data_IF_691724966804
#
_entry.id   IF_691724966804
#
_cell.length_a   1.000
_cell.length_b   1.000
_cell.length_c   1.000
_cell.angle_alpha   90.00
_cell.angle_beta   90.00
_cell.angle_gamma   90.00
#
_symmetry.space_group_name_H-M   'P 1'
#
loop_
_entity.id
_entity.type
_entity.pdbx_description
1 polymer ?
#
# COMPACT_ATOMS: atom_id res chain seq x y z
N UNK A 1 -12.24 -12.37 -37.85
CA UNK A 1 -11.41 -12.32 -36.42
C UNK A 1 -11.21 -13.10 -35.59
N UNK A 2 -10.00 -13.87 -35.52
CA UNK A 2 -9.47 -15.28 -34.69
C UNK A 2 -9.67 -14.96 -33.33
N UNK A 3 -10.43 -15.80 -32.66
CA UNK A 3 -11.07 -15.26 -31.29
C UNK A 3 -10.38 -16.09 -30.53
N UNK A 4 -9.20 -16.46 -31.26
CA UNK A 4 -8.24 -17.99 -30.15
C UNK A 4 -6.88 -16.79 -29.55
N UNK A 5 -6.93 -15.12 -29.54
CA UNK A 5 -6.11 -15.10 -29.59
C UNK A 5 -5.78 -13.79 -28.37
N UNK A 6 -7.51 -13.88 -28.12
CA UNK A 6 -7.48 -13.07 -27.07
C UNK A 6 -7.59 -13.65 -25.47
N UNK A 7 -7.15 -13.10 -24.55
CA UNK A 7 -7.79 -13.15 -23.03
C UNK A 7 -8.97 -13.02 -22.85
N UNK A 8 -9.74 -14.31 -22.09
CA UNK A 8 -10.92 -14.11 -21.75
C UNK A 8 -11.31 -13.10 -20.70
N UNK A 9 -10.78 -13.23 -19.74
CA UNK A 9 -10.90 -11.60 -18.72
C UNK A 9 -10.41 -10.80 -19.48
N UNK A 10 -9.86 -10.33 -19.44
CA UNK A 10 -9.47 -8.70 -20.11
C UNK A 10 -9.76 -8.54 -21.35
N UNK A 11 -10.36 -9.77 -22.45
CA UNK A 11 -10.10 -9.29 -23.74
C UNK A 11 -8.93 -8.43 -24.91
N UNK A 12 -7.92 -8.60 -24.07
CA UNK A 12 -6.47 -8.22 -24.88
C UNK A 12 -6.15 -9.39 -25.70
N UNK A 13 -5.69 -8.84 -26.60
CA UNK A 13 -5.18 -9.40 -27.70
C UNK A 13 -3.77 -10.26 -27.33
N UNK A 14 -3.31 -11.31 -27.10
CA UNK A 14 -2.02 -12.14 -26.86
C UNK A 14 -0.88 -11.98 -27.10
N UNK A 15 -0.90 -11.58 -28.62
CA UNK A 15 0.11 -11.02 -29.97
C UNK A 15 1.08 -10.40 -29.02
N UNK A 16 1.98 -10.71 -28.93
CA UNK A 16 3.25 -9.97 -28.45
C UNK A 16 3.15 -8.59 -28.90
N UNK A 17 3.22 -7.15 -28.52
CA UNK A 17 3.55 -5.87 -29.02
C UNK A 17 5.05 -5.35 -28.70
N UNK A 18 6.06 -4.91 -29.63
CA UNK A 18 6.84 -4.24 -29.17
C UNK A 18 6.98 -2.95 -28.49
N UNK A 19 7.39 -2.57 -27.38
CA UNK A 19 6.65 -1.02 -26.61
C UNK A 19 8.22 -0.76 -26.11
N UNK A 20 9.27 0.08 -27.00
CA UNK A 20 10.16 0.42 -26.47
C UNK A 20 9.84 1.77 -24.82
N UNK A 21 11.11 1.34 -24.09
CA UNK A 21 11.07 2.18 -22.61
C UNK A 21 11.01 3.32 -22.58
N UNK A 22 10.00 4.25 -22.01
CA UNK A 22 10.01 5.35 -21.80
C UNK A 22 11.05 5.58 -20.39
N UNK A 23 11.76 6.78 -20.33
CA UNK A 23 12.65 7.35 -19.44
C UNK A 23 12.22 8.36 -18.44
N UNK A 24 12.61 7.89 -17.07
CA UNK A 24 12.05 8.25 -16.21
C UNK A 24 12.79 9.87 -15.86
N UNK A 25 11.85 10.99 -15.47
CA UNK A 25 12.65 12.21 -15.29
C UNK A 25 13.40 12.27 -13.94
N UNK A 26 14.53 13.11 -14.09
CA UNK A 26 15.04 13.32 -12.54
C UNK A 26 14.40 14.69 -11.60
N UNK A 27 15.04 13.91 -10.44
CA UNK A 27 14.30 15.32 -9.73
C UNK A 27 15.02 15.96 -8.62
N UNK A 28 14.77 17.06 -8.48
CA UNK A 28 15.94 18.10 -6.92
C UNK A 28 15.85 17.88 -5.52
N UNK A 29 16.89 18.12 -4.95
CA UNK A 29 16.81 17.73 -3.63
C UNK A 29 15.94 18.54 -2.78
N UNK A 30 15.20 17.86 -2.29
CA UNK A 30 14.55 18.10 -0.66
C UNK A 30 14.34 16.62 -0.05
N UNK A 31 14.22 16.88 1.52
CA UNK A 31 14.01 16.03 2.04
C UNK A 31 13.62 14.40 1.36
N UNK A 32 13.64 13.84 1.11
CA UNK A 32 13.29 12.58 0.54
C UNK A 32 12.04 11.95 0.96
N UNK A 33 11.04 11.44 0.20
CA UNK A 33 9.58 11.03 0.36
C UNK A 33 9.71 9.84 1.33
N UNK A 34 10.99 8.72 1.51
CA UNK A 34 11.23 8.01 2.24
C UNK A 34 11.77 8.55 3.85
N UNK A 35 12.74 9.52 3.85
CA UNK A 35 13.25 10.47 5.19
C UNK A 35 12.05 10.70 5.93
N UNK A 36 10.86 11.15 5.01
CA UNK A 36 9.49 12.00 5.81
C UNK A 36 8.64 10.63 6.12
N UNK A 37 8.46 9.69 5.46
CA UNK A 37 7.67 8.76 6.04
C UNK A 37 8.82 8.03 7.23
N UNK A 38 9.37 7.99 7.41
CA UNK A 38 10.53 7.21 8.17
C UNK A 38 10.54 7.97 9.60
N UNK A 39 11.05 9.42 9.43
CA UNK A 39 10.75 10.38 10.44
C UNK A 39 9.51 10.59 11.31
N UNK A 40 8.12 10.35 10.10
CA UNK A 40 6.72 10.40 10.67
C UNK A 40 6.70 9.24 11.72
N UNK A 41 6.82 8.07 11.04
CA UNK A 41 6.75 6.54 11.60
C UNK A 41 7.90 6.28 13.20
N UNK A 42 9.39 6.73 13.20
CA UNK A 42 9.50 7.09 13.98
C UNK A 42 9.17 7.77 15.57
N UNK A 43 8.60 9.06 15.04
CA UNK A 43 8.46 9.73 16.06
C UNK A 43 6.89 9.71 16.71
N UNK A 44 6.19 9.23 15.85
CA UNK A 44 4.19 8.76 16.64
C UNK A 44 4.39 7.74 17.11
N UNK A 45 3.46 8.25 17.97
CA UNK A 45 2.41 7.17 19.17
C UNK A 45 1.29 6.86 18.58
N UNK A 46 0.93 7.27 17.21
CA UNK A 46 -0.40 6.40 16.85
C UNK A 46 -0.36 5.05 16.97
N UNK A 47 -1.57 4.56 16.89
CA UNK A 47 -1.29 2.84 17.17
C UNK A 47 -2.63 2.04 15.61
N UNK A 48 -3.10 3.20 14.89
CA UNK A 48 -3.82 3.08 13.55
C UNK A 48 -3.21 3.05 12.41
N UNK A 49 -2.85 2.05 11.54
CA UNK A 49 -1.69 2.21 10.58
C UNK A 49 -2.35 3.10 9.29
N UNK A 50 -3.71 3.32 9.31
CA UNK A 50 -4.71 3.66 8.26
C UNK A 50 -4.71 4.87 8.57
N UNK A 51 -5.22 5.57 9.97
CA UNK A 51 -5.18 6.78 10.29
C UNK A 51 -3.71 7.67 10.18
N UNK A 52 -2.73 6.50 10.37
CA UNK A 52 -1.17 7.10 10.36
C UNK A 52 -0.37 7.18 8.81
N UNK A 53 -0.96 6.10 7.75
CA UNK A 53 -0.64 6.58 6.22
C UNK A 53 -1.70 7.68 5.84
N UNK A 54 -2.93 7.86 6.18
CA UNK A 54 -3.90 9.12 5.69
C UNK A 54 -2.90 10.51 6.14
N UNK A 55 -2.51 10.54 7.53
CA UNK A 55 -1.75 11.76 7.59
C UNK A 55 -0.08 12.15 6.97
N UNK A 56 0.31 10.89 6.90
CA UNK A 56 1.89 10.80 5.66
C UNK A 56 1.17 11.17 4.48
N UNK A 57 0.05 10.72 3.48
CA UNK A 57 -0.40 10.62 2.15
C UNK A 57 -1.00 12.15 1.83
N UNK A 58 -1.35 12.97 2.98
CA UNK A 58 -1.61 14.41 2.72
C UNK A 58 -0.65 15.07 2.51
N UNK A 59 0.44 14.69 2.99
CA UNK A 59 1.47 15.47 2.50
C UNK A 59 2.11 15.70 1.64
N UNK A 60 2.36 17.49 0.84
CA UNK A 60 2.40 17.45 -0.37
C UNK A 60 3.22 16.99 -1.52
N UNK A 61 4.70 16.21 -0.48
CA UNK A 61 5.24 16.02 -1.23
C UNK A 61 5.39 14.00 -1.60
N UNK A 62 3.98 13.48 -1.32
CA UNK A 62 4.14 12.32 -1.25
C UNK A 62 2.52 12.02 -2.24
N UNK A 63 3.43 11.87 -3.39
CA UNK A 63 2.71 11.90 -4.87
C UNK A 63 1.34 11.02 -4.49
N UNK A 64 0.55 10.63 -5.64
CA UNK A 64 -0.46 10.32 -5.81
C UNK A 64 0.04 8.61 -6.24
N UNK A 65 0.96 8.56 -7.24
CA UNK A 65 1.42 7.15 -7.49
C UNK A 65 2.96 7.43 -6.96
N UNK A 66 3.84 6.98 -7.03
CA UNK A 66 5.21 6.55 -6.70
C UNK A 66 5.94 5.55 -5.68
N UNK A 67 7.28 5.39 -6.12
CA UNK A 67 7.85 4.18 -5.03
C UNK A 67 7.76 4.45 -3.48
N UNK A 68 7.25 5.39 -2.98
CA UNK A 68 7.23 5.81 -1.33
C UNK A 68 6.16 5.07 -1.14
N UNK A 69 5.37 4.41 -1.90
CA UNK A 69 4.20 3.97 -1.57
C UNK A 69 4.27 2.71 -0.58
N UNK A 70 5.71 1.86 -1.64
CA UNK A 70 6.56 0.30 -0.95
C UNK A 70 6.64 0.30 0.25
N UNK A 71 7.40 1.67 0.90
CA UNK A 71 7.70 1.92 1.78
C UNK A 71 6.82 2.47 3.09
N UNK A 72 6.10 3.24 2.70
CA UNK A 72 4.48 3.69 3.78
C UNK A 72 4.09 2.79 4.28
N UNK A 73 3.56 1.95 3.26
CA UNK A 73 2.70 0.36 3.88
C UNK A 73 3.42 -0.65 5.40
N UNK A 74 4.89 -1.16 5.20
CA UNK A 74 5.69 -1.72 5.82
C UNK A 74 5.77 -0.49 7.31
N UNK A 75 6.78 0.58 6.48
CA UNK A 75 6.38 1.76 8.18
C UNK A 75 5.07 1.53 8.70
N UNK A 76 3.89 2.39 8.40
CA UNK A 76 3.36 2.59 9.32
C UNK A 76 2.57 1.59 10.10
N UNK A 77 2.91 0.42 9.43
CA UNK A 77 2.50 -0.97 10.22
C UNK A 77 3.33 -1.50 11.49
N UNK A 78 4.62 -1.31 10.98
CA UNK A 78 5.64 -1.36 12.15
C UNK A 78 5.22 -0.27 12.95
N UNK A 79 5.22 0.71 12.67
CA UNK A 79 4.64 1.67 13.83
C UNK A 79 3.76 1.66 14.84
N UNK A 80 2.54 1.26 14.30
CA UNK A 80 1.68 1.18 15.01
C UNK A 80 1.53 -0.50 15.34
N UNK A 81 2.22 -0.60 15.33
CA UNK A 81 2.27 -2.51 16.32
C UNK A 81 3.26 -1.82 17.69
N UNK A 82 4.65 -1.64 16.88
CA UNK A 82 5.28 -1.16 17.97
C UNK A 82 4.92 -0.54 19.01
N UNK A 83 4.05 0.54 18.81
CA UNK A 83 3.29 1.30 19.89
C UNK A 83 2.32 0.48 20.41
N UNK A 84 1.55 0.06 19.90
CA UNK A 84 0.25 -0.84 20.42
C UNK A 84 0.85 -1.58 21.14
N UNK A 85 2.23 -2.26 20.75
CA UNK A 85 2.88 -3.74 21.83
C UNK A 85 3.74 -2.72 22.95
N UNK A 86 3.57 -1.52 23.11
CA UNK A 86 4.83 -0.86 24.20
C UNK A 86 5.72 -1.07 24.18
N UNK A 87 6.43 -1.36 22.30
CA UNK A 87 8.02 -1.28 22.56
C UNK A 87 8.30 -0.72 21.55
N UNK A 88 8.07 1.34 21.54
CA UNK A 88 8.67 2.34 20.41
C UNK A 88 9.95 2.18 20.52
N UNK A 89 11.09 1.59 21.38
CA UNK A 89 12.49 1.50 20.66
C UNK A 89 12.85 0.20 19.71
N UNK A 90 11.78 -0.65 19.55
CA UNK A 90 12.34 -1.36 18.39
C UNK A 90 11.80 -0.96 16.87
N UNK A 91 11.02 0.59 17.06
CA UNK A 91 10.69 1.12 15.55
C UNK A 91 11.88 1.54 14.66
N UNK A 92 13.08 2.11 15.48
CA UNK A 92 13.92 2.49 14.43
C UNK A 92 14.80 1.06 13.99
N UNK A 93 15.35 0.20 14.69
CA UNK A 93 16.08 -0.65 13.76
C UNK A 93 14.81 -1.75 12.85
N UNK A 94 13.68 -1.64 12.96
CA UNK A 94 12.68 -2.23 11.96
C UNK A 94 11.99 -1.04 10.65
N UNK A 95 12.14 0.02 11.38
CA UNK A 95 11.98 0.94 9.70
C UNK A 95 13.00 0.77 9.01
N UNK A 96 13.96 0.99 9.09
CA UNK A 96 15.74 0.65 9.16
C UNK A 96 15.11 -0.06 7.74
N UNK A 97 15.32 -1.67 8.36
CA UNK A 97 15.24 -2.55 7.65
C UNK A 97 13.80 -3.17 6.54
N UNK A 98 13.16 -2.27 7.12
CA UNK A 98 11.59 -2.11 6.47
C UNK A 98 11.78 -1.35 4.99
N UNK A 99 13.04 -0.05 4.90
CA UNK A 99 13.45 0.69 4.38
C UNK A 99 13.95 -0.36 2.82
N UNK A 100 15.32 -0.86 3.43
CA UNK A 100 15.97 -1.33 2.61
C UNK A 100 15.48 -2.47 1.84
N UNK A 101 14.49 -2.93 2.23
CA UNK A 101 13.66 -4.01 1.70
C UNK A 101 12.51 -3.01 0.35
N UNK A 102 12.21 -2.57 0.86
CA UNK A 102 10.74 -1.93 0.27
C UNK A 102 11.71 -1.50 -1.03
N UNK A 103 12.89 -0.65 -1.18
CA UNK A 103 13.76 0.37 -1.75
C UNK A 103 14.41 -1.14 -2.81
N UNK A 104 14.10 -2.33 -2.52
CA UNK A 104 14.43 -3.12 -3.37
C UNK A 104 13.28 -3.65 -4.74
N UNK A 105 12.34 -3.34 -4.40
CA UNK A 105 10.62 -3.08 -4.93
C UNK A 105 10.63 -1.76 -5.88
N UNK A 106 11.39 -1.87 -7.35
CA UNK A 106 11.63 -1.69 -8.01
C UNK A 106 10.12 -0.89 -8.56
N UNK A 107 10.06 0.60 -9.11
CA UNK A 107 8.89 1.47 -9.62
C UNK A 107 8.28 -0.26 -10.55
N UNK A 108 7.11 0.40 -11.16
CA UNK A 108 6.26 -0.21 -11.58
C UNK A 108 5.85 -1.92 -11.51
N UNK A 109 6.60 -2.77 -11.30
CA UNK A 109 6.55 -3.48 -10.24
C UNK A 109 4.68 -4.12 -10.30
N UNK A 110 4.05 -3.26 -9.85
CA UNK A 110 2.46 -3.60 -10.00
C UNK A 110 2.17 -3.82 -11.80
N UNK A 111 2.88 -3.50 -12.86
CA UNK A 111 1.97 -3.51 -13.73
C UNK A 111 2.74 -4.29 -14.84
N UNK A 112 4.49 -4.92 -14.48
CA UNK A 112 5.12 -5.52 -15.07
C UNK A 112 5.54 -7.21 -14.32
N UNK A 113 5.04 -7.21 -13.15
CA UNK A 113 5.85 -8.80 -12.38
C UNK A 113 4.28 -8.93 -11.86
N UNK A 114 3.22 -8.72 -12.26
CA UNK A 114 1.73 -9.06 -11.38
C UNK A 114 1.86 -8.78 -9.76
N UNK A 115 2.85 -8.01 -9.10
CA UNK A 115 3.09 -8.08 -7.59
C UNK A 115 3.21 -6.53 -7.43
N UNK A 116 1.80 -5.96 -6.47
CA UNK A 116 2.41 -4.62 -6.18
C UNK A 116 2.69 -4.36 -4.83
N UNK A 117 3.32 -3.25 -5.08
CA UNK A 117 4.80 -3.04 -3.93
C UNK A 117 4.07 -2.38 -2.63
N UNK A 118 2.59 -2.08 -2.39
CA UNK A 118 2.18 -2.35 -1.16
C UNK A 118 1.98 -3.41 -0.67
N UNK A 119 1.65 -4.51 -1.61
CA UNK A 119 0.90 -6.25 -0.66
C UNK A 119 2.66 -6.58 -0.47
N UNK A 120 3.65 -6.17 -1.36
CA UNK A 120 4.83 -6.98 -0.67
C UNK A 120 4.98 -6.17 0.93
N UNK A 121 4.85 -4.96 0.92
CA UNK A 121 4.82 -3.78 1.92
C UNK A 121 4.36 -4.78 3.15
N UNK A 122 3.25 -5.54 2.76
CA UNK A 122 2.68 -6.28 4.14
C UNK A 122 3.56 -7.25 4.46
N UNK A 123 4.22 -7.80 3.17
CA UNK A 123 4.79 -9.18 3.66
C UNK A 123 6.36 -9.07 4.65
N UNK A 124 6.77 -7.69 3.73
CA UNK A 124 7.93 -7.20 4.62
C UNK A 124 7.39 -6.92 6.16
N UNK A 125 6.48 -6.42 6.78
CA UNK A 125 5.91 -6.11 8.23
C UNK A 125 5.69 -7.72 8.67
N UNK A 126 5.29 -8.53 8.09
CA UNK A 126 4.90 -10.38 8.56
C UNK A 126 6.38 -10.15 8.91
N UNK A 127 7.65 -9.95 7.79
CA UNK A 127 8.79 -11.13 8.04
C UNK A 127 9.95 -10.31 9.20
N UNK A 128 8.90 -9.03 9.46
CA UNK A 128 9.95 -8.36 10.56
C UNK A 128 9.43 -8.46 12.03
N UNK A 129 8.45 -8.67 12.07
CA UNK A 129 7.52 -8.86 13.21
C UNK A 129 7.93 -10.18 13.75
N UNK A 130 7.61 -10.99 12.73
CA UNK A 130 8.25 -12.72 12.77
C UNK A 130 9.81 -13.19 12.89
N UNK A 131 10.21 -12.18 12.48
CA UNK A 131 11.96 -12.72 12.37
C UNK A 131 12.44 -13.80 11.39
N UNK A 132 11.06 -13.58 9.99
CA UNK A 132 10.81 -14.45 8.92
C UNK A 132 12.33 -14.93 8.37
N UNK A 133 12.82 -15.60 7.61
CA UNK A 133 14.14 -15.88 6.27
C UNK A 133 13.68 -16.97 5.67
N UNK A 134 14.45 -17.21 4.49
CA UNK A 134 14.37 -18.12 3.76
C UNK A 134 14.23 -19.65 3.63
N UNK A 135 15.08 -19.48 4.84
CA UNK A 135 15.37 -21.09 5.50
C UNK A 135 13.97 -21.75 6.36
N UNK A 136 13.56 -20.47 7.05
CA UNK A 136 12.24 -20.41 8.02
C UNK A 136 11.13 -21.36 7.44
N UNK A 137 10.37 -21.49 8.02
CA UNK A 137 9.32 -23.05 7.73
C UNK A 137 7.42 -21.92 7.95
N UNK A 138 7.37 -21.90 9.22
CA UNK A 138 5.82 -21.44 9.55
C UNK A 138 5.67 -19.64 9.19
N UNK A 139 7.34 -18.72 10.04
CA UNK A 139 7.10 -17.61 9.41
C UNK A 139 7.54 -17.13 7.72
N UNK A 140 8.24 -17.48 7.08
CA UNK A 140 8.31 -18.13 5.92
C UNK A 140 7.02 -17.88 4.79
N UNK A 141 6.50 -19.02 5.78
CA UNK A 141 4.61 -19.31 4.82
C UNK A 141 3.71 -17.99 5.46
N UNK A 142 3.40 -17.69 6.79
CA UNK A 142 2.75 -16.35 6.91
C UNK A 142 3.59 -15.31 6.23
N UNK A 143 4.96 -14.73 6.04
CA UNK A 143 5.03 -13.75 5.47
C UNK A 143 4.29 -13.85 3.94
N UNK A 144 4.41 -15.22 3.38
CA UNK A 144 4.42 -15.03 1.34
C UNK A 144 2.06 -15.09 1.97
N UNK A 145 1.58 -15.55 3.03
CA UNK A 145 0.00 -15.62 2.80
C UNK A 145 -0.10 -14.50 3.20
N UNK A 146 0.30 -13.76 4.02
CA UNK A 146 0.16 -11.97 4.17
C UNK A 146 -0.08 -11.05 2.36
N UNK A 147 1.42 -11.26 2.28
CA UNK A 147 1.60 -10.53 0.85
C UNK A 147 0.55 -11.13 -0.11
N UNK A 148 -0.14 -12.89 -0.44
CA UNK A 148 -1.29 -13.25 -1.27
C UNK A 148 -2.33 -12.24 -1.14
N UNK A 149 -2.70 -12.66 0.33
CA UNK A 149 -3.93 -11.89 0.89
C UNK A 149 -4.01 -10.02 0.43
N UNK A 150 -2.96 -9.46 0.44
CA UNK A 150 -3.06 -8.49 0.10
C UNK A 150 -3.18 -8.31 -1.47
N UNK A 151 -2.00 -8.69 -2.17
CA UNK A 151 -2.52 -8.91 -3.75
C UNK A 151 -4.17 -9.33 -4.32
N UNK A 152 -4.67 -10.13 -3.61
CA UNK A 152 -6.03 -10.71 -3.55
C UNK A 152 -7.25 -10.12 -3.42
N UNK A 153 -6.86 -8.78 -2.48
CA UNK A 153 -7.73 -7.85 -1.86
C UNK A 153 -7.66 -6.46 -3.55
N UNK A 154 -6.21 -6.18 -3.67
CA UNK A 154 -5.79 -5.52 -4.69
C UNK A 154 -6.62 -5.74 -5.84
N UNK A 155 -6.50 -7.15 -6.66
CA UNK A 155 -6.63 -7.85 -7.59
C UNK A 155 -8.21 -7.60 -7.55
N UNK A 156 -8.82 -8.03 -6.74
CA UNK A 156 -10.34 -7.65 -6.83
C UNK A 156 -10.84 -6.52 -7.01
N UNK A 157 -10.09 -5.49 -6.29
CA UNK A 157 -10.68 -4.21 -6.49
C UNK A 157 -10.13 -3.48 -7.51
N UNK A 158 -9.69 -4.31 -8.77
CA UNK A 158 -9.34 -3.63 -9.92
C UNK A 158 -9.11 -2.64 -9.80
N UNK A 159 -9.09 -1.65 -11.27
CA UNK A 159 -8.87 -0.80 -12.28
C UNK A 159 -7.54 -0.34 -12.51
N UNK A 160 -7.12 0.77 -13.42
CA UNK A 160 -5.68 0.71 -13.57
C UNK A 160 -5.70 1.10 -12.04
N UNK A 161 -3.89 1.52 -12.10
CA UNK A 161 -3.08 1.32 -10.75
C UNK A 161 -3.70 2.89 -9.78
N UNK A 162 -3.69 2.32 -8.64
CA UNK A 162 -3.88 3.25 -7.29
C UNK A 162 -3.06 2.70 -6.58
N UNK A 163 -1.80 3.78 -6.19
CA UNK A 163 -1.24 3.58 -4.99
C UNK A 163 -2.21 3.60 -3.91
N UNK A 164 -2.75 4.99 -3.77
CA UNK A 164 -3.53 5.75 -2.15
C UNK A 164 -4.54 4.17 -1.96
N UNK A 165 -5.34 3.68 -2.67
CA UNK A 165 -6.38 2.84 -2.89
C UNK A 165 -5.80 1.44 -2.46
N UNK A 166 -4.78 1.35 -3.24
CA UNK A 166 -3.86 -0.37 -2.88
C UNK A 166 -2.90 -0.73 -1.75
N UNK A 167 -2.56 0.80 -1.39
CA UNK A 167 -2.25 0.71 0.38
C UNK A 167 -2.81 0.50 1.62
N UNK A 168 -4.25 1.58 1.04
CA UNK A 168 -5.49 1.31 2.55
C UNK A 168 -5.81 -0.03 2.00
N UNK A 169 -5.99 -0.89 0.96
CA UNK A 169 -6.16 -2.16 1.09
C UNK A 169 -5.34 -2.98 1.50
N UNK A 170 -4.02 -2.92 1.91
CA UNK A 170 -2.98 -4.03 2.09
C UNK A 170 -2.95 -3.69 3.27
N UNK A 171 -2.61 -2.06 3.99
CA UNK A 171 -2.96 -2.29 5.70
C UNK A 171 -4.25 -2.87 6.44
N UNK A 172 -5.24 -2.41 5.63
CA UNK A 172 -6.44 -3.13 6.18
C UNK A 172 -6.22 -4.34 6.43
N UNK A 173 -6.02 -5.13 4.93
CA UNK A 173 -5.82 -6.77 5.52
C UNK A 173 -4.75 -7.27 6.27
N UNK A 174 -3.45 -6.31 6.31
CA UNK A 174 -2.70 -6.65 7.17
C UNK A 174 -3.21 -6.65 8.80
N UNK A 175 -3.97 -5.62 8.87
CA UNK A 175 -5.00 -5.66 10.56
C UNK A 175 -5.80 -6.88 10.51
N UNK A 176 -6.05 -6.79 9.57
CA UNK A 176 -7.16 -8.21 10.05
C UNK A 176 -6.24 -9.83 9.61
N UNK A 177 -5.44 -10.30 9.19
CA UNK A 177 -4.50 -10.83 9.16
C UNK A 177 -3.60 -11.25 9.96
N UNK A 178 -3.25 -10.06 11.09
CA UNK A 178 -2.86 -9.87 11.88
C UNK A 178 -3.49 -10.09 13.76
N UNK A 179 -4.78 -10.14 13.27
CA UNK A 179 -5.26 -10.43 14.29
C UNK A 179 -5.83 -11.70 14.32
N UNK A 180 -6.03 -12.23 12.68
CA UNK A 180 -6.59 -13.73 12.89
C UNK A 180 -5.38 -14.90 13.48
N UNK A 181 -4.14 -14.62 12.31
CA UNK A 181 -2.96 -15.40 12.82
C UNK A 181 -1.72 -14.87 13.85
N UNK A 182 -2.09 -13.92 14.41
CA UNK A 182 -0.78 -13.85 15.70
C UNK A 182 -1.56 -13.22 16.94
N UNK A 183 -3.25 -13.19 16.92
CA UNK A 183 -4.14 -12.46 17.41
C UNK A 183 -3.48 -11.16 18.26
N UNK A 184 -2.87 -9.87 17.70
CA UNK A 184 -2.93 -9.25 17.90
C UNK A 184 -3.86 -8.30 16.97
N UNK A 185 -4.79 -6.84 18.04
CA UNK A 185 -5.81 -6.66 17.35
C UNK A 185 -5.00 -4.68 17.37
N UNK A 186 -4.70 -4.42 16.78
CA UNK A 186 -4.62 -3.25 16.13
C UNK A 186 -5.94 -2.39 16.33
N UNK A 187 -5.93 -0.98 16.67
CA UNK A 187 -7.19 0.35 16.31
C UNK A 187 -6.82 0.48 14.54
N UNK A 188 -8.11 0.51 14.02
CA UNK A 188 -8.25 1.00 12.78
C UNK A 188 -9.59 1.54 11.82
N UNK A 189 -8.90 2.78 11.57
CA UNK A 189 -10.05 3.47 10.91
C UNK A 189 -11.12 2.75 10.06
N UNK A 190 -12.21 2.85 10.56
CA UNK A 190 -13.43 2.00 9.89
C UNK A 190 -14.00 2.97 8.54
N UNK A 191 -13.81 3.64 8.19
CA UNK A 191 -14.00 4.60 6.84
C UNK A 191 -12.92 5.39 6.44
N UNK A 192 -12.57 5.77 5.36
CA UNK A 192 -11.79 6.34 4.43
C UNK A 192 -12.59 6.83 3.30
N UNK A 193 -12.60 8.28 3.23
CA UNK A 193 -13.09 9.00 1.90
C UNK A 193 -11.87 10.00 1.22
N UNK A 194 -11.72 8.87 0.22
CA UNK A 194 -11.18 9.41 -0.56
C UNK A 194 -10.76 10.73 -0.88
N UNK A 195 -9.78 11.65 -0.25
CA UNK A 195 -9.37 12.89 -0.90
C UNK A 195 -8.46 13.07 -1.84
N UNK A 196 -8.46 12.29 -3.14
CA UNK A 196 -7.23 12.38 -4.14
C UNK A 196 -8.62 11.57 -5.90
N UNK A 197 -9.61 11.71 -5.12
CA UNK A 197 -10.75 11.29 -6.47
C UNK A 197 -10.63 12.21 -7.45
N UNK A 198 -10.64 13.54 -6.96
CA UNK A 198 -10.74 14.50 -8.26
C UNK A 198 -9.49 14.99 -8.94
N UNK A 199 -8.18 14.48 -8.55
CA UNK A 199 -7.10 14.70 -8.99
C UNK A 199 -6.33 13.15 -9.85
N UNK A 200 -6.91 12.43 -9.45
CA UNK A 200 -6.88 11.02 -10.04
C UNK A 200 -6.85 10.80 -11.35
N UNK A 201 -6.44 11.29 -12.22
CA UNK A 201 -7.01 11.10 -13.69
C UNK A 201 -7.23 9.25 -14.11
N UNK A 202 -6.82 8.82 -13.20
CA UNK A 202 -7.15 6.76 -13.50
C UNK A 202 -8.27 6.59 -12.78
N UNK A 203 -8.77 7.48 -12.05
CA UNK A 203 -10.32 6.96 -11.01
C UNK A 203 -10.86 6.46 -11.73
N UNK A 204 -11.55 5.68 -10.55
CA UNK A 204 -12.85 4.68 -10.59
C UNK A 204 -14.27 4.90 -10.53
N UNK A 205 -13.99 5.94 -9.91
CA UNK A 205 -15.16 7.10 -8.99
C UNK A 205 -16.19 5.39 -8.55
N UNK A 206 -17.05 5.19 -8.12
CA UNK A 206 -17.80 4.70 -7.88
C UNK A 206 -17.73 3.47 -7.75
N UNK A 207 -17.14 2.53 -8.52
CA UNK A 207 -16.16 1.43 -8.58
C UNK A 207 -15.29 1.20 -7.31
N UNK A 208 -14.76 2.12 -6.95
CA UNK A 208 -13.03 2.54 -6.13
C UNK A 208 -14.20 2.43 -4.17
N UNK A 209 -14.01 1.39 -3.35
CA UNK A 209 -14.55 0.99 -2.50
C UNK A 209 -14.48 2.51 -1.56
N UNK A 210 -13.23 3.45 -1.62
CA UNK A 210 -13.14 4.88 -1.29
C UNK A 210 -13.57 6.14 -1.47
N UNK A 211 -14.18 5.72 -2.99
CA UNK A 211 -14.75 6.45 -3.40
C UNK A 211 -15.80 7.61 -2.26
N UNK A 212 -15.29 9.32 -1.76
CA UNK A 212 -16.37 9.58 -1.19
C UNK A 212 -17.80 9.86 -1.30
N UNK A 213 -18.31 9.27 -2.52
CA UNK A 213 -19.70 10.38 -3.02
C UNK A 213 -19.75 11.57 -3.21
N UNK A 214 -20.80 11.79 -3.60
CA UNK A 214 -22.01 12.95 -3.71
C UNK A 214 -22.17 13.70 -2.36
N UNK A 215 -20.95 13.91 -1.31
CA UNK A 215 -21.64 14.55 0.13
C UNK A 215 -20.56 15.87 0.53
N UNK A 216 -20.39 16.60 -0.35
CA UNK A 216 -19.39 17.84 0.09
C UNK A 216 -20.03 18.44 -0.64
N UNK A 217 -21.23 19.17 -1.37
CA UNK A 217 -21.24 20.34 -1.22
C UNK A 217 -22.39 20.66 -0.48
N UNK A 218 -22.55 22.32 -0.13
CA UNK A 218 -22.99 22.95 1.05
C UNK A 218 -24.90 21.98 0.50
N UNK A 219 -25.17 21.97 1.56
CA UNK A 219 -26.90 21.51 1.59
C UNK A 219 -27.37 23.14 1.51
N UNK A 220 -28.47 23.46 0.90
CA UNK A 220 -29.26 24.39 0.14
C UNK A 220 -29.88 24.24 1.49
N UNK A 221 -30.66 25.65 1.94
CA UNK A 221 -31.14 25.48 3.21
C UNK A 221 -32.52 24.80 2.81
N UNK A 222 -32.78 24.17 3.55
CA UNK A 222 -34.31 23.56 3.90
C UNK A 222 -35.61 24.04 3.56
N UNK A 223 -36.23 24.86 2.56
CA UNK A 223 -37.72 25.63 2.40
C UNK A 223 -38.89 24.66 3.50
#
# INVERSE_FOLDING_TARGET
MNQERACSACRKNLAPRERGAEPAPPGEETLSNLDLIERVCLTTTETDPLALACTIMRHPQVSLHGPEHHFLVPAVLLAAYYNHRGSPEKKEPALRQARKRAEAVQPAFCGTHGTCGAAIGTGIFMSLITHSGPLKKEEWSLSNQMTARSLTAIAVSGGPRCCKRDSWLAIGEAVKFLAEKCGIRLPVTEHIACEYATVNRDCTGYECPFYPGEESGPRPPSV
#
